data_IF_916740408429
#
_entry.id   IF_916740408429
#
_cell.length_a   1.000
_cell.length_b   1.000
_cell.length_c   1.000
_cell.angle_alpha   90.00
_cell.angle_beta   90.00
_cell.angle_gamma   90.00
#
_symmetry.space_group_name_H-M   'P 1'
#
loop_
_entity.id
_entity.type
_entity.pdbx_description
1 polymer ?
#
# COMPACT_ATOMS: atom_id res chain seq x y z
N UNK A 1 26.25 -24.91 -7.20
CA UNK A 1 26.46 -23.39 -6.54
C UNK A 1 26.09 -22.41 -7.71
N UNK A 2 25.15 -21.38 -7.35
CA UNK A 2 24.96 -20.43 -8.71
C UNK A 2 26.30 -19.70 -7.92
N UNK A 3 27.03 -18.67 -9.19
CA UNK A 3 28.29 -17.85 -8.76
C UNK A 3 27.35 -16.56 -7.89
N UNK A 4 28.20 -16.14 -7.20
CA UNK A 4 28.31 -15.27 -6.34
C UNK A 4 28.17 -13.96 -7.40
N UNK A 5 26.73 -13.41 -7.45
CA UNK A 5 26.67 -12.15 -8.47
C UNK A 5 27.75 -11.32 -7.54
N UNK A 6 28.31 -10.46 -8.44
CA UNK A 6 29.25 -9.23 -7.76
C UNK A 6 28.34 -8.28 -6.81
N UNK A 7 29.30 -7.43 -5.93
CA UNK A 7 27.82 -6.49 -5.13
C UNK A 7 28.15 -5.44 -6.58
N UNK A 8 26.78 -5.89 -6.54
CA UNK A 8 26.22 -4.73 -7.59
C UNK A 8 25.26 -3.73 -6.67
N UNK A 9 25.70 -2.54 -6.95
CA UNK A 9 24.97 -1.42 -6.30
C UNK A 9 24.13 -0.88 -7.57
N UNK A 10 22.95 -0.81 -6.95
CA UNK A 10 21.94 -0.03 -8.08
C UNK A 10 22.02 1.29 -7.88
N UNK A 11 21.85 2.36 -8.71
CA UNK A 11 21.45 3.58 -9.00
C UNK A 11 19.98 3.96 -8.82
N UNK A 12 19.51 4.83 -7.48
CA UNK A 12 17.99 4.94 -7.28
C UNK A 12 17.74 6.34 -7.33
N UNK A 13 16.53 6.78 -8.54
CA UNK A 13 16.20 7.82 -8.22
C UNK A 13 14.83 8.13 -7.51
N UNK A 14 14.65 9.25 -6.79
CA UNK A 14 13.71 9.66 -5.75
C UNK A 14 12.59 10.75 -6.90
N UNK A 15 11.78 10.31 -7.44
CA UNK A 15 10.63 11.03 -7.52
C UNK A 15 9.27 11.90 -6.75
N UNK A 16 9.30 13.06 -6.24
CA UNK A 16 8.61 13.26 -4.86
C UNK A 16 9.17 13.33 -3.70
N UNK A 17 9.57 14.81 -3.42
CA UNK A 17 10.30 14.41 -2.28
C UNK A 17 9.51 15.28 -1.03
N UNK A 18 8.65 14.62 -0.86
CA UNK A 18 7.89 15.16 0.39
C UNK A 18 7.52 14.00 1.31
N UNK A 19 6.22 14.26 2.16
CA UNK A 19 6.79 13.49 3.75
C UNK A 19 6.95 12.25 3.36
N UNK A 20 6.45 11.64 2.55
CA UNK A 20 6.33 9.96 2.56
C UNK A 20 8.14 9.70 2.02
N UNK A 21 8.41 10.31 1.03
CA UNK A 21 9.81 9.86 0.66
C UNK A 21 10.43 10.42 2.02
N UNK A 22 10.75 11.51 2.74
CA UNK A 22 11.32 11.79 3.97
C UNK A 22 11.25 10.99 5.17
N UNK A 23 10.02 10.43 4.84
CA UNK A 23 9.75 9.49 6.32
C UNK A 23 9.94 8.17 6.36
N UNK A 24 9.72 7.87 4.86
CA UNK A 24 9.73 6.09 5.17
C UNK A 24 10.82 5.76 3.27
N UNK A 25 10.76 6.09 2.62
CA UNK A 25 11.58 5.62 1.48
C UNK A 25 12.97 5.94 1.57
N UNK A 26 13.43 7.04 1.69
CA UNK A 26 14.86 7.59 1.86
C UNK A 26 15.67 7.46 2.92
N UNK A 27 14.86 7.08 4.22
CA UNK A 27 15.46 6.62 5.58
C UNK A 27 15.95 5.11 4.95
N UNK A 28 15.00 4.38 4.55
CA UNK A 28 15.18 3.33 4.42
C UNK A 28 16.31 2.65 3.81
N UNK A 29 16.09 3.62 2.75
CA UNK A 29 17.00 2.85 1.74
C UNK A 29 18.57 3.46 1.98
N UNK A 30 18.75 4.48 2.60
CA UNK A 30 19.88 4.77 3.17
C UNK A 30 20.37 3.74 3.85
N UNK A 31 19.75 2.90 4.55
CA UNK A 31 20.02 1.66 5.13
C UNK A 31 20.94 0.55 4.36
N UNK A 32 20.91 0.25 3.29
CA UNK A 32 21.12 -0.70 2.06
C UNK A 32 22.50 -0.10 1.77
N UNK A 33 23.59 -0.91 1.83
CA UNK A 33 24.92 -1.20 1.22
C UNK A 33 24.76 -0.72 -0.01
N UNK A 34 24.07 -1.73 -0.78
CA UNK A 34 24.36 -2.37 -2.33
C UNK A 34 22.82 -0.99 -2.85
N UNK A 35 22.52 0.04 -2.46
CA UNK A 35 22.03 1.01 -3.55
C UNK A 35 23.08 2.67 -3.15
N UNK A 36 23.02 3.53 -4.05
CA UNK A 36 22.85 4.33 -4.05
C UNK A 36 22.09 5.42 -4.61
N UNK A 37 21.54 6.28 -3.79
CA UNK A 37 20.47 7.70 -4.12
C UNK A 37 21.36 9.10 -5.21
N UNK A 38 20.94 8.32 -6.80
CA UNK A 38 21.98 9.60 -7.53
C UNK A 38 20.96 10.45 -8.15
N UNK A 39 19.71 10.62 -8.09
CA UNK A 39 18.62 11.44 -8.41
C UNK A 39 17.73 12.08 -7.61
N UNK A 40 17.20 13.83 -7.65
CA UNK A 40 15.97 13.47 -6.92
C UNK A 40 15.42 14.46 -7.84
N UNK A 41 13.74 13.99 -7.63
CA UNK A 41 13.19 15.20 -8.81
C UNK A 41 12.01 15.81 -7.73
N UNK A 42 11.71 16.99 -7.87
CA UNK A 42 10.09 17.71 -6.88
C UNK A 42 9.91 18.90 -7.95
N UNK A 43 8.56 19.28 -8.08
CA UNK A 43 8.11 20.55 -8.59
C UNK A 43 8.53 21.54 -8.13
N UNK A 44 9.10 21.56 -6.52
CA UNK A 44 9.43 22.27 -6.15
C UNK A 44 10.98 21.83 -5.78
N UNK A 45 11.77 22.62 -6.22
CA UNK A 45 13.21 22.56 -6.14
C UNK A 45 14.07 22.35 -4.79
N UNK A 46 13.29 23.13 -4.06
CA UNK A 46 14.68 23.18 -2.73
C UNK A 46 13.92 21.79 -2.15
N UNK A 47 12.64 21.16 -2.23
CA UNK A 47 12.65 19.70 -1.43
C UNK A 47 13.59 19.04 -1.94
N UNK A 48 13.87 18.77 -3.07
CA UNK A 48 14.76 17.99 -4.18
C UNK A 48 15.86 18.22 -3.78
N UNK A 49 16.33 19.42 -3.44
CA UNK A 49 18.11 19.94 -3.12
C UNK A 49 18.21 19.36 -1.75
N UNK A 50 17.79 19.54 -1.00
CA UNK A 50 17.47 19.04 0.61
C UNK A 50 17.33 17.63 0.59
N UNK A 51 16.60 17.24 -0.54
CA UNK A 51 16.80 15.36 -0.20
C UNK A 51 18.05 15.01 -0.65
N UNK A 52 18.79 15.41 -1.43
CA UNK A 52 20.16 15.06 -2.33
C UNK A 52 20.97 15.40 -1.23
N UNK A 53 20.70 16.76 -0.58
CA UNK A 53 22.10 17.17 0.41
C UNK A 53 22.18 16.34 1.32
N UNK A 54 20.80 15.58 2.35
CA UNK A 54 20.86 15.15 3.47
C UNK A 54 20.90 13.22 2.59
N UNK A 55 20.25 12.39 1.43
CA UNK A 55 20.34 10.91 1.57
C UNK A 55 21.28 11.22 0.08
N UNK A 56 21.53 11.82 -0.99
CA UNK A 56 22.43 11.50 -1.94
C UNK A 56 23.82 11.33 -1.83
N UNK A 57 24.37 10.92 -2.97
CA UNK A 57 25.72 10.27 -3.36
C UNK A 57 25.98 12.33 -3.79
N UNK A 58 27.34 12.40 -3.25
CA UNK A 58 27.98 13.61 -3.53
C UNK A 58 28.14 14.39 -4.67
N UNK A 59 27.87 13.66 -6.06
CA UNK A 59 27.37 13.76 -7.42
C UNK A 59 26.05 13.82 -7.57
N UNK A 60 24.85 13.74 -6.36
CA UNK A 60 23.36 13.66 -6.72
C UNK A 60 23.18 14.63 -7.13
N UNK A 61 22.12 14.41 -8.73
CA UNK A 61 21.47 15.25 -9.41
C UNK A 61 20.02 15.61 -8.51
N UNK A 62 19.73 16.51 -9.38
CA UNK A 62 18.62 17.41 -9.06
C UNK A 62 17.84 18.35 -9.98
N UNK A 63 16.43 17.62 -10.23
CA UNK A 63 15.73 17.46 -11.32
C UNK A 63 14.16 18.42 -10.87
N UNK A 64 13.54 18.73 -11.53
CA UNK A 64 12.08 19.57 -11.39
C UNK A 64 11.16 19.03 -12.79
N UNK A 65 11.84 18.77 -13.26
CA UNK A 65 10.85 17.64 -14.38
C UNK A 65 11.62 16.49 -14.46
N UNK A 66 10.49 15.14 -14.12
CA UNK A 66 10.91 13.83 -13.96
C UNK A 66 11.11 13.05 -15.26
N UNK A 67 11.19 13.80 -16.49
CA UNK A 67 11.36 13.56 -17.90
C UNK A 67 12.40 13.86 -18.12
N UNK A 68 13.47 14.84 -17.67
CA UNK A 68 14.78 15.50 -17.99
C UNK A 68 15.74 13.85 -16.91
N UNK A 69 15.48 13.63 -15.49
CA UNK A 69 15.73 12.60 -14.83
C UNK A 69 15.79 11.14 -15.70
N UNK A 70 14.71 10.92 -16.25
CA UNK A 70 14.21 9.84 -17.34
C UNK A 70 15.15 9.58 -18.20
N UNK A 71 15.82 10.49 -18.70
CA UNK A 71 17.04 10.59 -19.60
C UNK A 71 18.25 10.00 -19.11
N UNK A 72 18.76 9.66 -17.74
CA UNK A 72 19.67 9.32 -17.43
C UNK A 72 19.67 7.62 -17.17
N UNK A 73 20.53 7.26 -18.19
CA UNK A 73 20.85 5.85 -18.68
C UNK A 73 21.53 4.92 -17.78
N UNK A 74 22.14 5.66 -16.15
CA UNK A 74 22.92 5.21 -15.44
C UNK A 74 21.95 4.73 -14.31
N UNK A 75 20.75 5.32 -13.83
CA UNK A 75 19.60 5.58 -13.17
C UNK A 75 19.09 3.50 -13.39
N UNK A 76 18.93 2.57 -12.47
CA UNK A 76 18.38 1.85 -12.09
C UNK A 76 16.56 1.01 -11.73
N UNK A 77 16.33 2.12 -10.77
CA UNK A 77 15.49 2.19 -10.05
C UNK A 77 14.87 3.59 -9.64
N UNK A 78 13.43 3.15 -9.78
CA UNK A 78 12.97 4.76 -9.80
C UNK A 78 11.80 4.56 -8.62
N UNK A 79 11.67 5.20 -7.22
CA UNK A 79 11.00 5.77 -6.31
C UNK A 79 9.86 6.84 -6.49
N UNK A 80 8.57 6.32 -7.04
CA UNK A 80 7.28 7.08 -7.12
C UNK A 80 6.81 7.68 -5.55
N UNK A 81 6.91 8.77 -4.87
CA UNK A 81 6.40 9.00 -3.87
C UNK A 81 5.46 10.45 -4.22
N UNK A 82 4.85 10.65 -5.18
CA UNK A 82 4.27 11.65 -5.65
C UNK A 82 2.38 12.05 -5.44
N UNK A 83 1.88 13.03 -5.72
CA UNK A 83 0.25 13.06 -5.54
C UNK A 83 -0.18 11.56 -5.91
N UNK A 84 -1.84 10.83 -5.98
CA UNK A 84 -1.93 9.60 -6.77
C UNK A 84 -2.31 10.04 -8.02
N UNK A 85 -2.28 11.12 -8.61
CA UNK A 85 -2.92 11.51 -9.74
C UNK A 85 -1.71 11.02 -10.50
N UNK A 86 -0.66 11.56 -10.58
CA UNK A 86 0.96 11.38 -11.30
C UNK A 86 1.44 9.78 -11.26
N UNK A 87 0.59 9.16 -10.28
CA UNK A 87 1.73 7.52 -10.38
C UNK A 87 1.55 7.30 -11.53
N UNK A 88 0.43 6.94 -12.36
CA UNK A 88 0.41 6.43 -13.32
C UNK A 88 1.30 6.80 -14.87
N UNK A 89 1.34 8.22 -15.05
CA UNK A 89 2.06 8.00 -16.05
C UNK A 89 3.83 8.59 -15.95
N UNK A 90 4.42 8.96 -14.21
CA UNK A 90 5.29 8.95 -13.74
C UNK A 90 5.74 7.50 -13.78
N UNK A 91 5.25 6.26 -13.81
CA UNK A 91 5.92 4.79 -13.24
C UNK A 91 5.65 4.38 -14.77
N UNK A 92 4.77 4.68 -15.73
CA UNK A 92 4.65 4.01 -17.39
C UNK A 92 5.91 4.74 -17.86
N UNK A 93 5.89 5.79 -17.70
CA UNK A 93 7.10 6.76 -18.70
C UNK A 93 8.33 5.97 -17.52
N UNK A 94 8.82 5.41 -16.67
CA UNK A 94 10.01 5.11 -15.80
C UNK A 94 10.24 3.66 -16.55
N UNK A 95 9.34 3.17 -16.41
CA UNK A 95 9.50 1.75 -17.20
C UNK A 95 9.86 1.86 -18.38
N UNK A 96 8.87 2.57 -19.27
CA UNK A 96 9.48 2.48 -20.57
C UNK A 96 10.69 3.22 -21.14
N UNK A 97 10.95 4.16 -20.10
CA UNK A 97 12.97 4.58 -19.74
C UNK A 97 13.52 3.53 -19.14
N UNK A 98 13.19 2.03 -19.08
CA UNK A 98 14.45 0.78 -18.78
C UNK A 98 13.97 0.80 -17.38
N UNK A 99 13.58 1.26 -16.06
CA UNK A 99 13.52 1.78 -15.01
C UNK A 99 12.90 0.56 -14.23
N UNK A 100 13.51 -0.26 -13.14
CA UNK A 100 12.55 -0.51 -11.74
C UNK A 100 11.50 0.82 -11.49
N UNK A 101 10.55 0.11 -10.89
CA UNK A 101 9.54 1.08 -10.19
C UNK A 101 8.90 0.64 -8.93
N UNK A 102 8.88 1.40 -7.74
CA UNK A 102 8.26 1.41 -6.77
C UNK A 102 7.07 2.32 -6.83
N UNK A 103 5.89 2.02 -6.48
CA UNK A 103 5.05 3.39 -6.89
C UNK A 103 4.17 3.19 -5.39
N UNK A 104 3.84 4.25 -4.92
CA UNK A 104 3.16 4.64 -3.45
C UNK A 104 2.10 4.25 -3.97
N UNK A 105 1.25 3.43 -2.84
CA UNK A 105 0.13 3.78 -2.87
C UNK A 105 -0.84 4.83 -3.01
N UNK A 106 -2.53 4.80 -3.48
CA UNK A 106 -2.70 3.08 -4.17
C UNK A 106 -1.93 3.33 -5.72
N UNK A 107 -2.07 2.17 -6.09
CA UNK A 107 -1.82 1.78 -7.74
C UNK A 107 -1.72 3.44 -8.68
N UNK A 108 -2.74 3.21 -8.66
CA UNK A 108 -3.78 4.44 -9.74
C UNK A 108 -4.69 5.26 -9.12
N UNK A 109 -5.28 6.29 -9.32
CA UNK A 109 -6.76 6.64 -9.50
C UNK A 109 -8.08 5.81 -10.02
N UNK A 110 -7.55 5.56 -10.76
CA UNK A 110 -8.65 4.43 -12.05
C UNK A 110 -7.81 3.09 -12.02
N UNK A 111 -8.58 2.18 -11.85
CA UNK A 111 -8.44 0.92 -12.57
C UNK A 111 -7.86 1.26 -14.06
N UNK A 112 -8.79 1.94 -14.78
CA UNK A 112 -7.43 2.16 -16.45
C UNK A 112 -6.15 2.34 -16.52
N UNK A 113 -6.12 3.19 -15.33
CA UNK A 113 -4.21 3.55 -15.05
C UNK A 113 -3.31 2.73 -14.48
N UNK A 114 -4.41 1.57 -13.40
CA UNK A 114 -3.63 0.73 -12.85
C UNK A 114 -3.05 -0.04 -13.99
N UNK A 115 -4.20 -0.72 -15.06
CA UNK A 115 -4.09 -1.49 -16.42
C UNK A 115 -2.78 -0.64 -16.86
N UNK A 116 -2.85 0.11 -17.66
CA UNK A 116 -1.36 0.68 -18.23
C UNK A 116 0.12 0.56 -17.44
N UNK A 117 0.02 0.56 -16.23
CA UNK A 117 1.14 0.48 -15.28
C UNK A 117 1.64 -1.05 -15.23
N UNK A 118 0.60 -1.90 -15.24
CA UNK A 118 0.76 -3.35 -15.16
C UNK A 118 1.70 -3.59 -16.61
N UNK A 119 0.75 -3.18 -17.87
CA UNK A 119 0.91 -3.74 -19.03
C UNK A 119 2.25 -2.80 -19.44
N UNK A 120 3.04 -1.81 -19.20
CA UNK A 120 4.21 -0.62 -19.12
C UNK A 120 4.91 -2.05 -18.52
N UNK A 121 4.93 -2.36 -17.20
CA UNK A 121 5.70 -3.47 -16.54
C UNK A 121 5.84 -4.57 -17.33
N UNK A 122 4.64 -5.32 -17.89
CA UNK A 122 4.92 -6.68 -18.70
C UNK A 122 5.65 -6.32 -19.99
N UNK A 123 5.49 -5.15 -20.63
CA UNK A 123 5.75 -4.82 -22.11
C UNK A 123 7.20 -4.77 -21.92
N UNK A 124 7.82 -4.02 -20.86
CA UNK A 124 9.25 -3.94 -20.74
C UNK A 124 10.17 -4.89 -19.87
N UNK A 125 9.85 -5.81 -19.31
CA UNK A 125 10.04 -6.83 -18.59
C UNK A 125 11.15 -6.00 -17.22
N UNK A 126 10.42 -5.05 -16.73
CA UNK A 126 10.54 -4.15 -15.51
C UNK A 126 9.80 -4.74 -14.45
N UNK A 127 10.57 -4.70 -13.55
CA UNK A 127 10.01 -4.54 -12.07
C UNK A 127 8.78 -3.58 -11.48
N UNK A 128 7.61 -3.99 -11.65
CA UNK A 128 6.88 -2.57 -10.56
C UNK A 128 6.17 -3.39 -9.33
N UNK A 129 6.34 -2.57 -8.72
CA UNK A 129 6.04 -3.21 -7.05
C UNK A 129 4.65 -2.11 -6.30
N UNK A 130 3.94 -2.11 -5.77
CA UNK A 130 3.47 -1.02 -4.98
C UNK A 130 3.68 -0.96 -3.59
N UNK A 131 3.40 0.41 -2.37
CA UNK A 131 4.00 0.60 -1.04
C UNK A 131 2.66 0.17 -0.24
N UNK A 132 2.25 -0.81 -0.15
CA UNK A 132 1.71 -1.89 0.63
C UNK A 132 2.42 -1.98 1.94
N UNK A 133 2.89 -1.08 2.43
CA UNK A 133 4.09 -1.85 3.87
C UNK A 133 3.46 -2.08 4.76
N UNK A 134 2.47 -2.57 4.90
CA UNK A 134 1.38 -3.45 6.12
C UNK A 134 1.47 -4.94 5.84
N UNK A 135 1.75 -4.91 4.44
CA UNK A 135 2.27 -6.87 3.81
C UNK A 135 3.88 -6.94 5.13
N UNK A 136 4.52 -6.13 5.29
CA UNK A 136 5.64 -6.38 6.27
C UNK A 136 5.76 -5.77 7.84
N UNK A 137 4.64 -5.84 8.02
CA UNK A 137 4.25 -5.98 9.65
C UNK A 137 4.67 -7.96 10.15
N UNK A 138 5.27 -7.24 11.25
CA UNK A 138 5.71 -8.72 11.83
C UNK A 138 4.24 -10.05 11.82
N UNK A 139 2.99 -9.32 12.35
CA UNK A 139 2.49 -9.86 12.54
C UNK A 139 1.44 -10.20 11.63
N UNK A 140 1.46 -9.74 10.36
CA UNK A 140 1.07 -9.73 8.75
C UNK A 140 1.81 -10.74 8.14
N UNK A 141 3.08 -10.90 8.47
CA UNK A 141 3.81 -12.09 8.06
C UNK A 141 3.55 -13.20 8.41
N UNK A 142 3.23 -13.05 9.71
CA UNK A 142 3.08 -14.52 10.33
C UNK A 142 1.87 -14.84 10.55
N UNK A 143 0.72 -14.23 10.33
CA UNK A 143 -0.61 -14.88 9.66
C UNK A 143 -0.59 -15.12 8.04
N UNK A 144 0.18 -14.36 7.39
CA UNK A 144 0.35 -14.69 6.21
C UNK A 144 0.76 -16.15 6.30
N UNK A 145 1.26 -16.71 6.20
CA UNK A 145 1.59 -17.93 6.66
C UNK A 145 0.83 -18.89 7.26
N UNK A 146 0.48 -18.58 8.30
CA UNK A 146 -0.85 -19.10 8.76
C UNK A 146 -1.39 -19.65 7.89
N UNK A 147 -2.34 -18.45 6.86
CA UNK A 147 -3.43 -18.91 6.05
C UNK A 147 -2.39 -19.68 4.76
N UNK A 148 -0.98 -19.59 4.40
CA UNK A 148 -0.63 -20.51 3.33
C UNK A 148 -0.54 -21.97 3.73
N UNK A 149 -0.54 -22.30 5.01
CA UNK A 149 -0.06 -23.60 5.53
C UNK A 149 -1.68 -23.82 5.70
N UNK A 150 -3.04 -23.02 5.21
CA UNK A 150 -4.06 -23.70 5.62
C UNK A 150 -4.56 -24.08 7.04
N UNK A 151 -3.83 -23.84 8.16
CA UNK A 151 -4.35 -23.48 9.13
C UNK A 151 -5.79 -23.01 9.66
N UNK A 152 -6.35 -21.85 8.44
CA UNK A 152 -7.87 -21.40 8.66
C UNK A 152 -8.51 -22.14 8.18
N UNK A 153 -7.87 -23.37 7.35
CA UNK A 153 -8.90 -24.31 6.06
C UNK A 153 -9.55 -22.98 5.02
N UNK A 154 -10.94 -23.30 4.34
CA UNK A 154 -11.59 -21.70 3.61
C UNK A 154 -11.97 -21.08 4.24
N UNK A 155 -11.36 -20.27 3.63
CA UNK A 155 -11.46 -18.55 4.30
C UNK A 155 -12.87 -17.95 3.63
N UNK A 156 -14.04 -18.02 3.94
CA UNK A 156 -15.25 -17.84 3.50
C UNK A 156 -15.92 -16.38 3.66
N UNK A 157 -15.30 -15.74 4.54
CA UNK A 157 -15.82 -14.42 5.38
C UNK A 157 -14.64 -13.60 5.70
N UNK A 158 -14.49 -12.76 5.32
CA UNK A 158 -13.03 -11.98 5.89
C UNK A 158 -13.61 -10.21 6.02
N UNK A 159 -13.14 -9.65 7.02
CA UNK A 159 -13.96 -7.87 6.98
C UNK A 159 -11.83 -7.40 7.14
N UNK A 160 -12.10 -6.23 6.50
CA UNK A 160 -11.17 -5.35 5.86
C UNK A 160 -11.31 -3.95 6.28
N UNK A 161 -10.76 -3.61 7.13
CA UNK A 161 -11.36 -2.25 8.49
C UNK A 161 -9.50 -1.62 8.34
N UNK A 162 -10.60 -0.24 8.54
CA UNK A 162 -9.70 1.12 8.32
C UNK A 162 -10.75 2.48 8.22
N UNK A 163 -10.69 2.04 9.79
CA UNK A 163 -11.65 2.91 11.02
C UNK A 163 -11.23 4.19 11.31
N UNK A 164 -10.93 5.67 11.18
CA UNK A 164 -10.84 6.42 12.08
C UNK A 164 -12.10 7.43 12.45
N UNK A 165 -11.68 7.39 14.03
CA UNK A 165 -12.88 8.29 14.43
C UNK A 165 -13.18 9.51 13.67
N UNK A 166 -11.90 10.45 14.33
CA UNK A 166 -11.93 11.95 13.67
C UNK A 166 -10.19 12.52 13.21
N UNK A 167 -9.64 11.59 12.60
CA UNK A 167 -8.60 11.62 12.11
C UNK A 167 -8.62 11.99 10.71
N UNK A 168 -9.12 13.53 10.11
CA UNK A 168 -8.92 13.73 8.74
C UNK A 168 -7.57 14.45 8.30
N UNK A 169 -6.65 13.99 7.33
CA UNK A 169 -5.62 14.61 6.91
C UNK A 169 -5.93 15.69 6.29
N UNK A 170 -5.41 16.83 7.60
CA UNK A 170 -5.66 18.23 6.72
C UNK A 170 -4.50 19.12 5.94
N UNK A 171 -2.95 18.03 5.57
CA UNK A 171 -2.28 18.61 4.72
C UNK A 171 -2.39 17.90 3.32
N UNK A 172 -1.22 18.46 2.27
CA UNK A 172 -1.29 18.09 1.15
C UNK A 172 -2.27 18.77 0.50
N UNK A 173 -2.60 17.70 -0.16
CA UNK A 173 -3.83 17.50 -0.96
C UNK A 173 -4.91 16.53 -1.11
N UNK A 174 -5.09 15.64 0.12
CA UNK A 174 -6.10 14.50 0.52
C UNK A 174 -7.47 15.12 0.25
N UNK A 175 -7.77 16.43 0.51
CA UNK A 175 -9.04 16.71 0.54
C UNK A 175 -9.53 17.03 -1.15
N UNK A 176 -8.65 17.03 -1.84
CA UNK A 176 -9.40 16.93 -3.02
C UNK A 176 -8.93 15.97 -4.02
N UNK A 177 -10.15 15.81 -5.30
CA UNK A 177 -10.51 14.50 -5.47
C UNK A 177 -10.11 14.41 -6.77
N UNK A 178 -9.24 16.11 -7.46
CA UNK A 178 -9.15 15.39 -9.03
C UNK A 178 -7.56 15.16 -8.69
N UNK A 179 -6.86 15.45 -7.31
CA UNK A 179 -5.64 15.19 -6.92
C UNK A 179 -5.58 13.85 -6.89
N UNK A 180 -6.34 13.24 -5.46
CA UNK A 180 -6.23 11.73 -5.11
C UNK A 180 -7.21 10.59 -5.47
N UNK A 181 -8.53 11.26 -6.29
CA UNK A 181 -9.10 10.25 -6.86
C UNK A 181 -10.81 9.43 -5.90
N UNK A 182 -10.35 10.09 -4.19
CA UNK A 182 -10.75 9.80 -3.40
C UNK A 182 -10.61 9.91 -2.08
N UNK A 183 -11.13 9.95 -0.70
CA UNK A 183 -11.05 10.23 0.39
C UNK A 183 -10.11 8.69 1.25
N UNK A 184 -11.19 8.52 2.45
CA UNK A 184 -11.07 7.18 3.16
C UNK A 184 -10.47 5.76 2.17
N UNK A 185 -11.33 5.73 1.75
CA UNK A 185 -11.71 4.17 0.86
C UNK A 185 -9.89 4.04 -0.33
N UNK A 186 -9.89 5.10 -0.43
CA UNK A 186 -8.71 5.02 -2.09
C UNK A 186 -7.26 5.33 -0.91
N UNK A 187 -7.13 6.22 0.46
CA UNK A 187 -6.11 6.24 1.06
C UNK A 187 -5.83 4.92 2.31
N UNK A 188 -6.72 4.86 2.72
CA UNK A 188 -6.42 4.06 3.95
C UNK A 188 -7.00 2.52 3.96
N UNK A 189 -8.80 2.41 3.51
CA UNK A 189 -9.49 1.36 2.58
C UNK A 189 -8.62 0.40 2.19
N UNK A 190 -7.68 0.86 0.89
CA UNK A 190 -6.54 -0.03 0.41
C UNK A 190 -5.93 -0.99 1.16
N UNK A 191 -5.40 -0.02 2.19
CA UNK A 191 -4.71 -0.57 3.06
C UNK A 191 -5.13 -2.58 3.44
N UNK A 192 -6.38 -1.73 4.02
CA UNK A 192 -6.75 -2.88 4.52
C UNK A 192 -7.54 -4.26 3.84
N UNK A 193 -7.95 -3.46 1.99
CA UNK A 193 -8.46 -4.67 1.27
C UNK A 193 -7.04 -5.23 1.31
N UNK A 194 -6.00 -4.57 0.66
CA UNK A 194 -4.78 -5.48 0.25
C UNK A 194 -4.69 -6.59 1.03
N UNK A 195 -4.00 -5.87 2.46
CA UNK A 195 -4.14 -6.87 3.34
C UNK A 195 -5.04 -8.09 3.54
N UNK A 196 -5.84 -8.07 3.13
CA UNK A 196 -7.53 -8.73 3.37
C UNK A 196 -7.08 -9.59 1.91
N UNK A 197 -7.01 -9.15 1.21
CA UNK A 197 -7.12 -10.34 0.09
C UNK A 197 -5.67 -10.88 0.04
N UNK A 198 -4.44 -10.51 0.29
CA UNK A 198 -3.05 -10.74 0.41
C UNK A 198 -3.26 -12.46 1.33
N UNK A 199 -4.28 -12.07 2.15
CA UNK A 199 -4.04 -13.36 3.39
C UNK A 199 -5.10 -14.05 2.72
N UNK A 200 -6.07 -14.06 1.86
CA UNK A 200 -6.74 -14.69 1.84
C UNK A 200 -6.52 -15.51 0.35
N UNK A 201 -5.59 -14.98 -0.04
CA UNK A 201 -4.78 -15.48 -1.63
C UNK A 201 -5.91 -15.30 -2.43
N UNK A 202 -6.43 -14.76 -2.70
CA UNK A 202 -7.75 -14.32 -3.59
C UNK A 202 -8.40 -12.90 -4.06
N UNK A 203 -7.45 -13.08 -5.54
CA UNK A 203 -7.77 -11.37 -6.09
C UNK A 203 -8.63 -11.55 -7.19
N UNK A 204 -9.83 -12.29 -7.30
CA UNK A 204 -10.70 -12.78 -8.17
C UNK A 204 -11.92 -12.09 -7.78
N UNK A 205 -12.87 -11.05 -7.58
CA UNK A 205 -13.39 -10.33 -7.28
C UNK A 205 -14.90 -10.77 -8.38
N UNK A 206 -16.04 -11.41 -7.95
CA UNK A 206 -17.43 -11.37 -8.47
C UNK A 206 -18.17 -10.44 -8.63
N UNK A 207 -18.69 -9.51 -7.65
CA UNK A 207 -19.45 -8.43 -7.70
C UNK A 207 -18.94 -7.43 -6.58
N UNK A 208 -19.37 -6.54 -6.52
CA UNK A 208 -18.84 -5.53 -5.29
C UNK A 208 -20.72 -4.62 -5.48
N UNK A 209 -20.84 -4.30 -4.09
CA UNK A 209 -21.98 -3.41 -3.75
C UNK A 209 -21.34 -2.52 -3.08
N UNK A 210 -21.56 -1.28 -2.69
CA UNK A 210 -21.21 -0.35 -2.19
C UNK A 210 -21.40 1.42 -1.75
N UNK A 211 -21.10 1.96 -0.83
CA UNK A 211 -21.77 3.08 -0.61
C UNK A 211 -20.26 4.06 0.23
N UNK A 212 -20.33 5.48 -0.28
CA UNK A 212 -19.73 6.51 0.02
C UNK A 212 -20.52 7.52 0.62
N UNK A 213 -19.66 8.01 1.76
CA UNK A 213 -20.99 9.60 2.14
C UNK A 213 -19.86 10.40 2.36
N UNK A 214 -21.01 11.70 2.25
CA UNK A 214 -19.96 13.01 2.62
C UNK A 214 -20.63 13.63 3.45
N UNK A 215 -20.40 13.48 5.16
CA UNK A 215 -21.54 13.85 6.18
C UNK A 215 -20.57 14.79 6.97
N UNK A 216 -19.60 13.91 7.19
CA UNK A 216 -19.03 14.61 8.60
C UNK A 216 -17.61 15.86 8.01
N UNK A 217 -17.12 15.38 6.29
CA UNK A 217 -16.13 16.37 5.78
C UNK A 217 -16.82 17.95 5.55
N UNK A 218 -18.16 17.85 5.36
CA UNK A 218 -19.09 19.63 5.25
C UNK A 218 -19.71 19.81 6.54
N UNK A 219 -19.03 19.38 7.35
CA UNK A 219 -19.32 19.91 8.86
C UNK A 219 -18.09 21.00 9.27
N UNK A 220 -18.68 22.15 10.02
CA UNK A 220 -17.89 23.85 10.08
C UNK A 220 -17.38 22.78 11.85
N UNK A 221 -16.73 23.66 12.60
CA UNK A 221 -16.09 23.17 13.69
C UNK A 221 -16.16 21.89 13.79
N UNK A 222 -15.49 20.74 12.79
CA UNK A 222 -15.55 19.80 13.51
C UNK A 222 -14.54 18.97 14.24
N UNK A 223 -14.32 18.83 15.40
CA UNK A 223 -13.16 17.98 16.36
C UNK A 223 -12.26 17.50 15.10
N UNK A 224 -11.50 17.33 14.99
CA UNK A 224 -10.04 16.57 14.94
C UNK A 224 -8.61 16.43 15.14
N UNK A 225 -8.11 15.32 14.71
CA UNK A 225 -6.69 14.88 15.99
C UNK A 225 -5.45 15.83 14.93
N UNK A 226 -6.08 16.34 13.76
CA UNK A 226 -4.83 16.87 13.12
C UNK A 226 -5.45 18.57 12.10
N UNK A 227 -5.86 19.07 13.51
CA UNK A 227 -6.78 20.64 13.08
C UNK A 227 -7.61 20.74 12.26
N UNK A 228 -8.06 21.68 12.15
CA UNK A 228 -9.53 21.77 11.04
C UNK A 228 -9.13 21.93 9.51
N UNK A 229 -10.68 21.72 9.21
CA UNK A 229 -10.07 21.73 7.58
C UNK A 229 -10.90 22.69 7.09
N UNK A 230 -10.92 23.32 5.99
CA UNK A 230 -12.19 23.80 5.34
C UNK A 230 -12.85 23.13 4.37
N UNK A 231 -14.29 22.49 5.09
CA UNK A 231 -15.05 22.01 4.51
C UNK A 231 -15.50 22.52 2.84
N UNK A 232 -15.20 23.55 2.75
CA UNK A 232 -15.57 23.82 0.89
C UNK A 232 -14.47 23.10 0.33
N UNK A 233 -13.38 22.91 0.63
CA UNK A 233 -11.98 22.12 -0.02
C UNK A 233 -12.40 20.41 0.18
N UNK A 234 -13.43 20.41 1.25
CA UNK A 234 -13.51 18.82 1.57
C UNK A 234 -14.47 18.41 0.29
N UNK A 235 -13.76 17.99 -0.85
CA UNK A 235 -14.53 17.13 -1.59
C UNK A 235 -14.62 15.36 -2.27
N UNK A 236 -13.63 15.25 -1.40
CA UNK A 236 -13.93 13.34 -1.11
C UNK A 236 -15.09 13.01 -0.03
N UNK A 237 -15.20 11.89 -0.03
CA UNK A 237 -15.75 10.96 0.74
C UNK A 237 -15.27 10.93 1.98
N UNK A 238 -16.03 11.39 3.21
CA UNK A 238 -15.61 11.30 4.39
C UNK A 238 -15.80 9.62 5.01
N UNK A 239 -16.14 8.90 4.28
CA UNK A 239 -16.75 7.41 4.75
C UNK A 239 -17.05 6.56 3.74
N UNK A 240 -16.64 5.34 3.58
CA UNK A 240 -17.01 4.79 2.27
C UNK A 240 -17.44 3.05 3.02
N UNK A 241 -17.97 2.11 2.37
CA UNK A 241 -18.45 0.74 3.41
C UNK A 241 -18.46 0.19 1.64
N UNK A 242 -18.02 -1.04 1.69
CA UNK A 242 -17.78 -2.29 0.63
C UNK A 242 -18.44 -3.72 1.11
N UNK A 243 -19.37 -4.59 0.34
CA UNK A 243 -19.63 -5.72 0.30
C UNK A 243 -19.06 -6.04 -1.18
N UNK A 244 -18.49 -6.90 -0.46
CA UNK A 244 -17.16 -7.65 -1.99
C UNK A 244 -17.61 -9.25 -2.09
N UNK A 245 -18.28 -9.54 -3.06
CA UNK A 245 -18.18 -11.25 -3.45
C UNK A 245 -17.15 -11.90 -4.46
N UNK A 246 -16.36 -12.88 -3.79
CA UNK A 246 -15.48 -13.83 -4.57
C UNK A 246 -15.94 -14.04 -5.53
N UNK A 247 -15.29 -15.08 -7.04
CA UNK A 247 -15.47 -16.03 -7.63
C UNK A 247 -15.59 -17.05 -6.52
N UNK A 248 -14.96 -17.38 -6.03
CA UNK A 248 -15.73 -18.81 -4.97
C UNK A 248 -15.93 -18.61 -3.92
N UNK A 249 -17.15 -17.54 -3.86
CA UNK A 249 -18.13 -17.50 -2.63
C UNK A 249 -18.11 -16.79 -1.40
N UNK A 250 -16.55 -16.42 -1.55
CA UNK A 250 -16.17 -16.10 -0.23
C UNK A 250 -16.98 -14.75 -0.35
N UNK A 251 -16.79 -14.23 0.48
CA UNK A 251 -17.29 -13.15 1.12
C UNK A 251 -16.55 -11.78 1.74
N UNK A 252 -15.96 -10.58 1.57
CA UNK A 252 -15.23 -9.27 2.61
C UNK A 252 -16.23 -7.97 2.27
N UNK A 253 -16.62 -7.41 4.22
CA UNK A 253 -16.83 -6.47 3.72
C UNK A 253 -15.70 -5.63 4.72
N UNK A 254 -16.04 -4.63 3.36
CA UNK A 254 -14.84 -3.51 3.39
C UNK A 254 -15.39 -1.91 4.20
N UNK A 255 -14.77 -1.41 5.33
CA UNK A 255 -14.96 -0.12 6.06
C UNK A 255 -14.02 0.49 6.41
N UNK A 256 -14.04 1.81 5.41
CA UNK A 256 -13.43 2.73 5.41
C UNK A 256 -13.58 4.11 6.05
N UNK A 257 -13.23 5.10 7.14
CA UNK A 257 -13.77 5.99 7.48
C UNK A 257 -12.28 7.20 8.42
N UNK A 258 -12.04 8.42 7.23
CA UNK A 258 -11.36 9.13 8.29
C UNK A 258 -12.37 9.84 8.93
N UNK A 259 -13.36 10.21 9.30
CA UNK A 259 -14.73 10.63 10.23
C UNK A 259 -15.81 10.04 10.47
N UNK A 260 -16.09 9.25 11.72
CA UNK A 260 -17.33 8.79 11.81
C UNK A 260 -17.96 8.78 13.30
N UNK A 261 -19.04 8.58 13.17
CA UNK A 261 -19.07 8.38 15.17
C UNK A 261 -19.16 6.71 15.91
N UNK A 262 -18.28 6.65 15.42
CA UNK A 262 -17.71 4.81 16.03
C UNK A 262 -16.93 4.78 16.92
N UNK A 263 -16.62 4.28 17.90
CA UNK A 263 -15.58 3.74 19.06
C UNK A 263 -14.55 2.90 18.29
N UNK A 264 -15.20 1.64 17.63
CA UNK A 264 -14.13 0.76 17.08
C UNK A 264 -13.41 1.52 16.04
N UNK A 265 -11.83 1.90 16.61
CA UNK A 265 -11.27 2.30 15.29
C UNK A 265 -10.06 1.18 15.27
N UNK A 266 -9.37 1.09 14.19
CA UNK A 266 -8.13 0.74 13.47
C UNK A 266 -7.78 1.01 11.91
N UNK A 267 -7.01 0.84 11.88
CA UNK A 267 -6.93 0.83 10.63
C UNK A 267 -5.31 -0.57 9.86
N UNK A 268 -5.52 -0.88 8.44
CA UNK A 268 -4.92 -2.55 8.03
C UNK A 268 -5.12 -3.14 8.99
N UNK A 269 -6.61 -3.29 9.44
CA UNK A 269 -6.94 -4.49 10.24
C UNK A 269 -7.74 -5.51 9.18
N UNK A 270 -7.29 -6.95 9.73
CA UNK A 270 -8.42 -8.19 9.13
C UNK A 270 -8.92 -8.74 10.24
N UNK A 271 -9.88 -9.15 9.94
CA UNK A 271 -10.65 -10.78 10.63
C UNK A 271 -10.88 -11.63 9.75
N UNK A 272 -10.85 -12.60 9.71
CA UNK A 272 -10.47 -14.23 8.95
C UNK A 272 -11.47 -14.89 9.74
N UNK A 273 -12.11 -15.39 8.70
CA UNK A 273 -13.06 -16.64 9.51
C UNK A 273 -13.63 -17.62 8.37
N UNK A 274 -12.24 -18.78 9.26
CA UNK A 274 -12.47 -20.17 8.10
C UNK A 274 -13.07 -21.01 8.73
N UNK A 275 -12.91 -21.92 7.78
CA UNK A 275 -13.63 -23.98 8.10
C UNK A 275 -13.30 -23.88 9.39
N UNK A 276 -11.78 -24.00 9.61
CA UNK A 276 -10.64 -24.46 10.65
C UNK A 276 -10.54 -23.80 11.37
N UNK A 277 -11.05 -22.62 11.27
CA UNK A 277 -10.41 -21.38 12.38
C UNK A 277 -10.33 -20.22 11.81
N UNK A 278 -9.82 -19.22 12.90
CA UNK A 278 -9.90 -17.63 12.29
C UNK A 278 -9.40 -16.85 13.06
N UNK A 279 -8.81 -15.41 12.51
CA UNK A 279 -8.33 -14.39 12.49
C UNK A 279 -8.37 -13.43 13.20
N UNK A 280 -7.91 -12.51 13.62
CA UNK A 280 -7.92 -11.02 14.12
C UNK A 280 -7.16 -10.28 14.33
N UNK A 281 -6.58 -8.83 14.20
CA UNK A 281 -5.74 -8.29 14.55
C UNK A 281 -6.01 -7.23 15.62
N UNK A 282 -7.31 -7.01 15.89
CA UNK A 282 -7.47 -5.78 17.08
C UNK A 282 -7.04 -5.55 18.09
N UNK A 283 -6.67 -6.63 18.80
CA UNK A 283 -5.46 -6.15 19.83
C UNK A 283 -4.13 -6.91 19.89
N UNK A 284 -3.80 -6.86 19.14
CA UNK A 284 -2.70 -7.52 17.90
C UNK A 284 -3.24 -8.85 17.61
N UNK A 285 -2.01 -9.65 17.17
CA UNK A 285 -3.01 -10.54 16.34
C UNK A 285 -3.09 -11.74 17.36
N UNK A 286 -4.49 -12.47 17.05
CA UNK A 286 -5.34 -13.49 17.71
C UNK A 286 -5.56 -14.76 16.84
N UNK A 287 -5.41 -16.03 16.52
CA UNK A 287 -5.89 -16.58 15.89
C UNK A 287 -7.07 -17.52 17.18
N UNK A 288 -7.77 -17.87 16.30
CA UNK A 288 -8.79 -18.80 17.39
C UNK A 288 -9.40 -20.23 16.60
N UNK A 289 -9.81 -21.37 16.98
CA UNK A 289 -10.23 -22.48 16.64
C UNK A 289 -11.05 -23.30 17.49
N UNK A 290 -10.87 -25.02 17.07
CA UNK A 290 -11.76 -25.56 18.14
C UNK A 290 -10.72 -26.78 18.57
N UNK A 291 -10.92 -27.54 20.24
CA UNK A 291 -9.65 -28.57 19.80
C UNK A 291 -10.36 -29.17 21.24
N UNK A 292 -10.58 -30.49 20.88
CA UNK A 292 -11.34 -31.61 21.99
C UNK A 292 -12.24 -31.02 22.55
N UNK A 293 -13.37 -30.63 21.10
CA UNK A 293 -14.73 -30.13 21.93
C UNK A 293 -14.47 -28.68 22.41
N UNK A 294 -13.41 -27.54 22.42
CA UNK A 294 -13.64 -26.66 23.12
C UNK A 294 -13.15 -25.05 22.32
N UNK A 295 -13.67 -24.15 22.01
CA UNK A 295 -13.53 -23.33 21.51
C UNK A 295 -12.62 -22.30 22.54
N UNK A 296 -11.32 -22.07 21.82
CA UNK A 296 -10.13 -21.68 22.47
C UNK A 296 -9.10 -20.04 21.61
N UNK A 297 -9.06 -19.01 21.96
CA UNK A 297 -8.10 -18.25 20.97
C UNK A 297 -6.53 -18.31 21.65
N UNK A 298 -5.52 -17.94 20.51
CA UNK A 298 -4.18 -18.25 20.79
C UNK A 298 -3.47 -16.97 20.12
N UNK A 299 -2.68 -16.24 21.43
CA UNK A 299 -2.15 -14.40 21.12
C UNK A 299 -0.67 -15.32 20.65
N UNK A 300 -0.22 -14.91 19.46
CA UNK A 300 1.05 -15.85 18.98
C UNK A 300 2.15 -14.02 19.91
N UNK A 301 3.13 -14.81 20.51
CA UNK A 301 4.02 -14.23 20.95
C UNK A 301 4.76 -13.36 19.63
N UNK A 302 4.74 -12.10 19.71
CA UNK A 302 5.15 -11.42 18.18
C UNK A 302 6.63 -10.66 18.89
N UNK A 303 6.93 -10.61 20.31
CA UNK A 303 8.35 -10.34 20.82
C UNK A 303 9.07 -11.15 20.95
N UNK A 304 8.84 -12.59 20.69
CA UNK A 304 9.51 -13.78 21.21
C UNK A 304 10.60 -13.65 20.22
N UNK A 305 11.54 -12.69 19.71
CA UNK A 305 12.45 -12.31 19.20
C UNK A 305 13.73 -13.32 19.83
N UNK A 306 14.15 -14.80 19.18
CA UNK A 306 14.97 -15.72 20.00
C UNK A 306 16.07 -15.19 20.29
N UNK A 307 16.89 -15.87 20.69
CA UNK A 307 18.17 -14.78 21.22
C UNK A 307 19.08 -14.03 21.06
N UNK A 308 19.15 -12.90 21.24
CA UNK A 308 19.99 -11.92 20.24
C UNK A 308 21.42 -12.42 19.62
N UNK A 309 21.78 -13.56 20.15
CA UNK A 309 23.13 -14.21 19.64
C UNK A 309 22.85 -14.86 18.22
N UNK A 310 21.97 -14.15 17.39
CA UNK A 310 22.16 -14.60 15.93
C UNK A 310 21.90 -13.24 15.31
N UNK A 311 22.32 -12.35 15.78
CA UNK A 311 21.93 -11.23 14.91
C UNK A 311 20.78 -10.60 14.32
N UNK A 312 19.61 -10.60 14.87
CA UNK A 312 18.04 -10.47 14.50
C UNK A 312 17.96 -8.83 14.79
N UNK A 313 18.59 -8.23 13.60
CA UNK A 313 18.42 -6.72 13.37
C UNK A 313 16.93 -6.65 13.19
N UNK A 314 15.92 -6.40 14.00
CA UNK A 314 14.70 -6.22 13.68
C UNK A 314 14.28 -5.23 13.03
N UNK A 315 14.46 -4.93 11.31
CA UNK A 315 13.98 -4.15 10.30
C UNK A 315 12.52 -3.37 10.62
N UNK A 316 12.34 -2.41 10.55
CA UNK A 316 10.62 -1.85 10.54
C UNK A 316 10.32 -2.71 9.28
N UNK A 317 9.38 -2.43 9.55
CA UNK A 317 8.19 -2.67 8.24
C UNK A 317 8.79 -1.47 7.05
N UNK A 318 9.10 -0.84 7.02
CA UNK A 318 9.56 -0.15 5.86
C UNK A 318 10.99 -0.26 5.14
N UNK A 319 11.83 -0.30 6.91
CA UNK A 319 13.17 -1.02 6.02
C UNK A 319 13.27 -2.63 5.33
N UNK A 320 12.00 -3.39 5.71
CA UNK A 320 12.09 -4.90 5.13
C UNK A 320 11.56 -4.41 3.69
N UNK A 321 10.62 -3.68 3.81
CA UNK A 321 9.65 -3.11 2.24
C UNK A 321 11.10 -2.55 0.76
N UNK A 322 12.05 -2.11 1.88
CA UNK A 322 13.41 -1.43 0.77
C UNK A 322 14.04 -2.62 0.76
N UNK A 323 14.76 -3.32 1.26
CA UNK A 323 15.02 -4.42 1.51
C UNK A 323 14.98 -5.33 0.45
N UNK A 324 13.60 -5.58 0.95
CA UNK A 324 12.99 -6.90 -0.46
C UNK A 324 12.50 -6.28 -1.40
N UNK A 325 12.71 -5.16 -1.87
CA UNK A 325 12.57 -4.39 -3.61
C UNK A 325 14.00 -4.39 -3.92
N UNK A 326 14.89 -3.73 -3.45
CA UNK A 326 16.06 -4.00 -3.86
C UNK A 326 17.18 -5.54 -3.93
N UNK A 327 16.43 -6.69 -3.04
CA UNK A 327 16.77 -8.24 -3.13
C UNK A 327 16.20 -8.34 -4.33
N UNK A 328 15.22 -8.49 -4.99
CA UNK A 328 13.85 -8.70 -5.99
C UNK A 328 14.60 -8.37 -7.02
N UNK A 329 14.96 -7.18 -7.47
CA UNK A 329 15.77 -7.01 -8.32
C UNK A 329 17.40 -7.31 -8.71
N UNK A 330 18.09 -7.76 -7.73
CA UNK A 330 19.48 -7.87 -7.82
C UNK A 330 19.17 -9.83 -8.15
N UNK A 331 18.63 -10.38 -7.47
CA UNK A 331 18.26 -11.63 -7.44
C UNK A 331 16.79 -12.12 -8.82
N UNK A 332 17.00 -11.34 -9.51
CA UNK A 332 15.38 -11.20 -10.61
C UNK A 332 14.34 -12.39 -9.97
N UNK A 333 13.87 -12.01 -8.49
CA UNK A 333 12.63 -12.74 -8.06
C UNK A 333 11.68 -11.88 -8.32
N UNK A 334 10.20 -12.57 -8.07
CA UNK A 334 9.15 -11.72 -8.14
C UNK A 334 8.60 -10.72 -6.49
N UNK A 335 8.43 -9.71 -7.00
CA UNK A 335 8.09 -8.68 -5.46
C UNK A 335 6.88 -8.92 -4.66
N UNK A 336 7.10 -8.99 -3.69
CA UNK A 336 5.74 -9.21 -2.70
C UNK A 336 4.46 -8.60 -2.63
N UNK A 337 4.35 -7.49 -3.43
CA UNK A 337 3.61 -6.85 -3.90
C UNK A 337 3.58 -6.91 -4.97
N UNK A 338 3.21 -7.93 -6.06
CA UNK A 338 2.61 -8.24 -7.52
C UNK A 338 1.12 -6.71 -7.86
N UNK A 339 2.23 -6.57 -9.35
CA UNK A 339 1.11 -5.41 -9.74
C UNK A 339 -0.20 -5.71 -10.05
N UNK A 340 -0.08 -7.23 -10.59
CA UNK A 340 -1.19 -7.81 -10.43
C UNK A 340 -2.07 -7.81 -9.57
N UNK A 341 -2.08 -8.03 -8.04
CA UNK A 341 -2.64 -8.19 -7.18
C UNK A 341 -2.75 -6.77 -6.74
N UNK A 342 -2.31 -5.28 -6.94
CA UNK A 342 -2.36 -4.15 -7.09
C UNK A 342 -3.44 -3.73 -8.02
N UNK A 343 -3.76 -4.02 -8.84
CA UNK A 343 -4.86 -3.64 -9.76
C UNK A 343 -6.23 -4.05 -9.28
N UNK A 344 -6.05 -5.38 -9.08
CA UNK A 344 -7.29 -5.98 -7.86
C UNK A 344 -7.75 -5.02 -7.11
N UNK A 345 -7.31 -4.80 -6.60
CA UNK A 345 -7.08 -3.74 -5.12
C UNK A 345 -7.81 -2.75 -6.02
N UNK A 346 -7.17 -2.24 -6.55
CA UNK A 346 -7.98 -0.78 -7.29
C UNK A 346 -8.96 -0.85 -8.57
N UNK A 347 -9.12 -1.96 -8.62
CA UNK A 347 -10.39 -2.29 -9.47
C UNK A 347 -11.96 -2.60 -8.16
N UNK A 348 -11.72 -2.87 -7.70
CA UNK A 348 -12.27 -3.38 -5.53
C UNK A 348 -12.99 -1.69 -5.55
N UNK A 349 -11.78 -0.73 -5.64
CA UNK A 349 -12.20 0.72 -4.69
C UNK A 349 -13.14 1.36 -5.85
N UNK A 350 -11.86 1.04 -6.78
CA UNK A 350 -13.42 2.06 -8.18
C UNK A 350 -14.62 2.13 -8.08
N UNK A 351 -15.01 0.26 -8.20
CA UNK A 351 -16.57 -0.64 -8.27
C UNK A 351 -17.13 -0.35 -7.12
N UNK A 352 -16.46 0.13 -5.99
CA UNK A 352 -17.23 0.59 -4.62
C UNK A 352 -18.10 1.79 -4.90
N UNK A 353 -17.23 2.96 -5.39
CA UNK A 353 -17.40 3.95 -6.06
C UNK A 353 -18.04 4.07 -7.41
N UNK A 354 -18.32 3.36 -8.01
CA UNK A 354 -19.44 3.13 -8.98
C UNK A 354 -20.64 2.45 -8.48
N UNK A 355 -20.90 1.47 -7.49
CA UNK A 355 -21.78 1.28 -6.73
C UNK A 355 -22.55 2.21 -6.29
N UNK A 356 -21.41 2.78 -5.65
CA UNK A 356 -22.11 3.72 -4.61
C UNK A 356 -22.98 5.32 -5.81
N UNK A 357 -22.46 5.66 -6.90
CA UNK A 357 -22.71 6.57 -7.79
C UNK A 357 -24.27 6.01 -8.47
N UNK A 358 -24.59 4.81 -8.45
CA UNK A 358 -25.29 3.96 -9.62
C UNK A 358 -26.53 3.07 -8.55
N UNK A 359 -26.55 3.30 -7.12
CA UNK A 359 -27.09 2.29 -6.13
C UNK A 359 -27.53 0.80 -6.94
N UNK A 360 -26.29 0.26 -7.86
CA UNK A 360 -26.14 -0.78 -8.41
C UNK A 360 -24.87 -1.50 -8.05
N UNK A 361 -25.39 -3.06 -7.87
CA UNK A 361 -23.79 -4.15 -7.99
C UNK A 361 -23.01 -3.71 -9.18
N UNK A 362 -22.12 -3.77 -8.97
CA UNK A 362 -21.13 -4.03 -10.22
C UNK A 362 -20.22 -5.34 -10.19
N UNK A 363 -20.51 -5.85 -11.30
CA UNK A 363 -20.04 -7.19 -11.54
C UNK A 363 -18.77 -6.87 -12.53
N UNK A 364 -17.88 -7.99 -12.26
CA UNK A 364 -16.67 -8.13 -13.10
C UNK A 364 -16.90 -9.20 -14.29
N UNK A 365 -15.92 -9.00 -15.07
CA UNK A 365 -16.29 -10.60 -16.26
C UNK A 365 -15.08 -11.18 -16.21
#
# INVERSE_FOLDING_TARGET
>A
MPAKKKNLVLKVAIIGCGGIANGKHMPSLAKLSNIQMTAFCDIVQEKAEEAAKKYGTSDAKVYTDYKLLLKDKTIDVVHVCTPNKSHADITVDSLEAGKHVMCEKPMAKTAADARRMLEAAKLTGKKLTIGYQNRYRPDSLYLNKVCREGELGEIYYAKAHAIRRRAVPTWGVFLNEDEQGGGPLIDIGTHALDLTLWMMNNYKPKSVMGSAFYKLGKKKDAANAWGSWDPEKFTVEDSAFGFITMENGAIISLESSWAINNLQVGEAITTLCGTEGGADMWEGLRLNGEKYGKLYPTKPDMEATGVDFYGSTSLNPSELEAKMWIDCIINDTEPMVKPEEALAVTEILEAIYKSSKTGKAVYFK
#
